data_IF_172795217425
#
_entry.id   IF_172795217425
#
_cell.length_a   1.000
_cell.length_b   1.000
_cell.length_c   1.000
_cell.angle_alpha   90.00
_cell.angle_beta   90.00
_cell.angle_gamma   90.00
#
_symmetry.space_group_name_H-M   'P 1'
#
loop_
_entity.id
_entity.type
_entity.pdbx_description
1 polymer ?
#
# COMPACT_ATOMS: atom_id res chain seq x y z
N UNK A 1 -55.08 37.46 -17.69
CA UNK A 1 -54.03 36.69 -17.57
C UNK A 1 -52.71 37.40 -16.63
N UNK A 2 -52.21 36.28 -15.84
CA UNK A 2 -51.62 36.44 -14.50
C UNK A 2 -50.66 35.43 -14.52
N UNK A 3 -49.43 35.94 -14.92
CA UNK A 3 -48.11 34.99 -15.35
C UNK A 3 -47.78 33.94 -13.90
N UNK A 4 -47.92 32.63 -14.21
CA UNK A 4 -46.85 32.16 -12.89
C UNK A 4 -45.68 31.98 -13.50
N UNK A 5 -44.55 32.58 -12.87
CA UNK A 5 -42.91 32.63 -13.15
C UNK A 5 -42.62 31.41 -11.86
N UNK A 6 -42.46 30.21 -12.94
CA UNK A 6 -41.27 29.07 -12.52
C UNK A 6 -40.26 29.24 -12.02
N UNK A 7 -39.46 29.43 -11.02
CA UNK A 7 -38.26 29.43 -10.80
C UNK A 7 -37.59 27.95 -10.74
N UNK A 8 -37.46 27.49 -11.37
CA UNK A 8 -36.15 26.69 -11.87
C UNK A 8 -35.42 26.50 -10.82
N UNK A 9 -34.87 25.60 -9.55
CA UNK A 9 -33.68 25.50 -8.90
C UNK A 9 -32.54 24.26 -9.42
N UNK A 10 -31.30 25.12 -10.12
CA UNK A 10 -30.52 23.88 -10.72
C UNK A 10 -29.76 23.60 -9.80
N UNK A 11 -29.91 22.11 -9.29
CA UNK A 11 -29.14 21.77 -8.17
C UNK A 11 -27.83 21.20 -8.80
N UNK A 12 -26.97 22.40 -8.73
CA UNK A 12 -25.69 21.23 -9.33
C UNK A 12 -25.48 19.78 -8.29
N UNK A 13 -25.17 19.17 -9.05
CA UNK A 13 -25.12 17.76 -8.74
C UNK A 13 -23.32 17.67 -8.96
N UNK A 14 -22.48 18.25 -7.55
CA UNK A 14 -20.98 18.18 -7.41
C UNK A 14 -21.07 16.42 -7.72
N UNK A 15 -20.64 16.05 -8.67
CA UNK A 15 -19.91 14.74 -9.01
C UNK A 15 -18.77 14.94 -8.01
N UNK A 16 -18.70 14.23 -6.57
CA UNK A 16 -17.80 13.99 -6.18
C UNK A 16 -16.41 13.17 -6.91
N UNK A 17 -15.82 13.25 -7.88
CA UNK A 17 -14.83 12.56 -8.46
C UNK A 17 -14.10 11.96 -7.00
N UNK A 18 -14.24 10.63 -6.92
CA UNK A 18 -13.69 10.01 -5.75
C UNK A 18 -12.58 9.87 -6.31
N UNK A 19 -11.19 10.56 -6.55
CA UNK A 19 -9.89 10.62 -6.76
C UNK A 19 -8.91 9.93 -6.12
N UNK A 20 -9.36 9.15 -5.43
CA UNK A 20 -8.31 8.35 -4.63
C UNK A 20 -9.07 6.35 -4.34
N UNK A 21 -8.32 5.41 -3.45
CA UNK A 21 -8.71 4.69 -3.25
C UNK A 21 -8.22 4.15 -2.17
N UNK A 22 -8.62 2.83 -1.07
CA UNK A 22 -8.17 2.09 -0.54
C UNK A 22 -7.89 0.54 0.02
N UNK A 23 -6.74 0.17 0.31
CA UNK A 23 -6.62 -1.47 0.13
C UNK A 23 -7.50 -1.70 1.14
N UNK A 24 -8.68 -1.93 1.02
CA UNK A 24 -9.73 -1.95 2.34
C UNK A 24 -9.88 -3.72 2.93
N UNK A 25 -9.11 -4.55 1.97
CA UNK A 25 -10.29 -5.87 2.48
C UNK A 25 -8.95 -6.98 1.73
N UNK A 26 -8.52 -8.31 2.82
CA UNK A 26 -7.68 -9.11 2.76
C UNK A 26 -8.33 -10.39 2.14
N UNK A 27 -7.84 -11.17 1.46
CA UNK A 27 -8.12 -12.83 1.26
C UNK A 27 -6.72 -13.68 1.53
N UNK A 28 -6.57 -14.79 2.19
CA UNK A 28 -5.82 -15.55 2.54
C UNK A 28 -5.95 -16.83 1.30
N UNK A 29 -5.38 -17.69 0.96
CA UNK A 29 -6.30 -19.23 -0.17
C UNK A 29 -7.32 -18.53 -0.73
N UNK A 30 -8.10 -19.06 -0.99
CA UNK A 30 -9.87 -19.00 -1.24
C UNK A 30 -10.68 -18.30 -0.59
N UNK A 31 -10.35 -17.93 1.05
CA UNK A 31 -10.82 -16.96 1.91
C UNK A 31 -10.96 -15.54 1.83
N UNK A 32 -12.11 -15.22 1.47
CA UNK A 32 -11.95 -13.47 1.74
C UNK A 32 -12.89 -13.39 2.73
N UNK A 33 -11.88 -12.12 3.49
CA UNK A 33 -12.30 -11.78 4.83
C UNK A 33 -13.10 -10.46 5.03
N UNK A 34 -13.96 -10.33 5.83
CA UNK A 34 -14.80 -8.80 5.73
C UNK A 34 -13.83 -7.38 5.76
N UNK A 35 -14.55 -6.49 4.88
CA UNK A 35 -13.69 -4.83 5.16
C UNK A 35 -12.97 -4.92 6.32
N UNK A 36 -11.90 -4.22 6.31
CA UNK A 36 -11.47 -4.21 7.40
C UNK A 36 -10.65 -4.85 8.90
N UNK A 37 -11.42 -6.70 8.66
CA UNK A 37 -10.99 -7.72 9.26
C UNK A 37 -10.09 -8.07 10.12
N UNK A 38 -9.29 -7.67 9.01
CA UNK A 38 -7.62 -7.79 9.36
C UNK A 38 -6.41 -7.05 9.01
N UNK A 39 -7.03 -5.65 8.20
CA UNK A 39 -6.77 -4.63 7.95
C UNK A 39 -7.06 -3.18 8.74
N UNK A 40 -6.02 -2.88 9.77
CA UNK A 40 -6.38 -1.46 10.60
C UNK A 40 -6.46 -0.32 9.27
N UNK A 41 -8.00 0.48 9.94
CA UNK A 41 -8.77 1.04 9.14
C UNK A 41 -8.13 2.88 9.46
N UNK A 42 -7.89 3.10 8.20
CA UNK A 42 -7.70 4.28 8.00
C UNK A 42 -8.53 5.32 8.58
N UNK A 43 -8.27 6.29 9.37
CA UNK A 43 -8.92 7.46 9.27
C UNK A 43 -9.18 8.73 8.22
N UNK A 44 -7.80 9.16 7.94
CA UNK A 44 -7.90 10.07 6.42
C UNK A 44 -8.60 9.48 5.35
N UNK A 45 -9.50 8.66 5.34
CA UNK A 45 -10.66 8.52 4.34
C UNK A 45 -9.86 7.70 3.20
N UNK A 46 -10.00 8.50 1.86
CA UNK A 46 -9.03 7.95 1.03
C UNK A 46 -8.13 8.89 0.58
N UNK A 47 -7.45 9.83 1.17
CA UNK A 47 -6.54 10.96 1.23
C UNK A 47 -5.00 10.13 1.17
N UNK A 48 -4.04 10.80 0.47
CA UNK A 48 -2.75 9.76 0.46
C UNK A 48 -1.74 10.49 1.84
N UNK A 49 -1.00 9.60 2.30
CA UNK A 49 0.16 10.63 3.01
C UNK A 49 1.52 10.75 2.22
N UNK A 50 1.95 12.31 1.87
CA UNK A 50 3.01 12.87 1.02
C UNK A 50 3.73 13.38 1.90
N UNK A 51 4.36 13.16 3.57
CA UNK A 51 5.16 13.99 3.90
C UNK A 51 6.11 12.77 4.55
N UNK A 52 7.67 12.83 4.12
CA UNK A 52 8.26 11.61 4.02
C UNK A 52 8.74 11.16 5.88
N UNK A 53 8.78 12.08 6.41
CA UNK A 53 8.77 12.57 7.85
C UNK A 53 7.95 11.64 8.60
N UNK A 54 6.79 11.31 7.89
CA UNK A 54 5.34 10.79 9.11
C UNK A 54 5.72 9.91 9.19
N UNK A 55 5.04 9.11 10.29
CA UNK A 55 4.99 7.94 11.20
C UNK A 55 3.82 7.54 10.33
N UNK A 56 2.78 8.42 9.90
CA UNK A 56 1.75 7.81 8.97
C UNK A 56 1.53 6.89 7.71
N UNK A 57 3.36 7.08 7.21
CA UNK A 57 3.70 5.97 6.51
C UNK A 57 4.04 4.63 6.23
N UNK A 58 4.41 4.45 7.71
CA UNK A 58 3.79 3.28 8.42
C UNK A 58 2.73 2.16 8.01
N UNK A 59 1.47 2.46 8.62
CA UNK A 59 0.19 1.90 8.11
C UNK A 59 -0.51 2.81 7.87
N UNK A 60 -0.17 4.05 7.37
CA UNK A 60 -1.72 5.13 7.48
C UNK A 60 -2.13 5.79 8.44
N UNK A 61 -2.49 7.23 8.23
CA UNK A 61 -3.28 8.49 9.00
C UNK A 61 -4.10 6.83 9.87
N UNK A 62 -3.75 7.37 11.72
CA UNK A 62 -4.99 6.23 12.57
C UNK A 62 -4.11 4.62 12.42
N UNK A 63 -3.67 4.30 11.62
CA UNK A 63 -3.53 2.95 11.69
C UNK A 63 -1.73 2.47 12.50
N UNK A 64 -1.29 3.03 13.38
CA UNK A 64 -0.48 2.80 14.54
C UNK A 64 -0.69 2.29 15.40
N UNK A 65 -2.22 2.01 15.53
CA UNK A 65 -2.52 0.90 16.81
C UNK A 65 -3.44 -0.02 16.17
N UNK A 66 -3.28 -1.27 16.51
CA UNK A 66 -3.63 -2.56 15.83
C UNK A 66 -4.86 -3.36 16.88
N UNK A 67 -5.01 -2.23 18.10
CA UNK A 67 -5.91 -2.85 19.03
C UNK A 67 -7.71 -3.56 18.56
N UNK A 68 -8.11 -2.88 17.28
CA UNK A 68 -9.29 -3.30 16.87
C UNK A 68 -9.61 -4.22 15.48
N UNK A 69 -8.26 -4.21 15.21
CA UNK A 69 -7.99 -4.99 14.11
C UNK A 69 -7.00 -6.33 14.32
N UNK A 70 -8.01 -7.81 13.68
CA UNK A 70 -8.33 -9.04 14.48
C UNK A 70 -6.70 -9.90 13.74
N UNK A 71 -5.97 -11.08 13.89
CA UNK A 71 -4.87 -10.92 13.24
C UNK A 71 -5.26 -12.52 12.71
N UNK A 72 -4.84 -12.64 11.63
CA UNK A 72 -5.23 -13.90 10.58
C UNK A 72 -4.04 -14.84 10.50
N UNK A 73 -4.04 -15.81 10.85
CA UNK A 73 -3.07 -17.33 10.28
C UNK A 73 -3.01 -17.59 9.25
N UNK A 74 -1.39 -17.41 8.72
CA UNK A 74 -0.95 -17.84 7.73
C UNK A 74 0.48 -18.75 7.67
N UNK A 75 0.28 -19.58 6.67
CA UNK A 75 1.37 -20.49 6.54
C UNK A 75 2.22 -19.95 5.28
N UNK A 76 3.75 -20.14 5.18
CA UNK A 76 4.71 -19.89 4.68
C UNK A 76 4.38 -20.18 2.96
N UNK A 77 4.24 -19.19 2.01
CA UNK A 77 3.70 -20.11 0.37
C UNK A 77 2.19 -19.63 0.06
N UNK A 78 1.52 -19.33 1.48
CA UNK A 78 -0.03 -19.39 1.63
C UNK A 78 -0.04 -17.72 0.45
N UNK A 79 -0.80 -17.96 -0.57
CA UNK A 79 -1.27 -16.45 -1.27
C UNK A 79 -2.41 -15.89 -0.66
N UNK A 80 -1.76 -14.34 -0.46
CA UNK A 80 -2.85 -13.97 -0.15
C UNK A 80 -3.01 -12.50 -1.31
N UNK A 81 -4.06 -11.94 -1.07
CA UNK A 81 -4.18 -10.52 -1.68
C UNK A 81 -5.39 -9.38 -0.97
N UNK A 82 -4.77 -8.59 -1.58
CA UNK A 82 -5.49 -7.21 -0.35
C UNK A 82 -6.41 -6.47 -2.03
N UNK A 83 -7.35 -6.15 -1.46
CA UNK A 83 -8.05 -5.84 -2.21
C UNK A 83 -8.40 -4.48 -2.09
N UNK A 84 -8.89 -3.40 -3.13
CA UNK A 84 -9.08 -2.28 -3.51
C UNK A 84 -10.82 -2.19 -2.91
N UNK A 85 -11.23 -0.67 -2.34
CA UNK A 85 -12.94 -0.15 -2.92
C UNK A 85 -13.14 0.79 -4.37
N UNK A 86 -12.02 0.73 -4.68
CA UNK A 86 -11.34 1.02 -6.38
C UNK A 86 -10.52 0.78 -7.21
N UNK A 87 -10.69 0.21 -8.48
CA UNK A 87 -9.21 0.33 -8.88
C UNK A 87 -7.68 1.17 -9.26
N UNK A 88 -6.77 1.12 -8.43
CA UNK A 88 -5.55 1.65 -8.87
C UNK A 88 -6.07 2.15 -10.03
N UNK A 89 -6.13 4.31 -10.27
CA UNK A 89 -5.64 4.44 -11.38
C UNK A 89 -4.63 6.00 -11.63
N UNK A 90 -3.92 5.93 -10.63
CA UNK A 90 -2.67 6.60 -10.74
C UNK A 90 -1.45 5.93 -11.09
N UNK A 91 -0.58 6.22 -11.76
CA UNK A 91 0.48 5.83 -12.28
C UNK A 91 1.69 5.69 -11.07
N UNK A 92 1.87 4.57 -11.04
CA UNK A 92 3.43 4.00 -10.32
C UNK A 92 2.97 2.65 -9.36
N UNK A 93 4.35 2.39 -9.02
CA UNK A 93 4.52 1.19 -8.33
C UNK A 93 3.24 0.45 -7.23
N UNK A 94 3.42 -0.62 -6.67
CA UNK A 94 3.01 -1.38 -5.63
C UNK A 94 3.63 -1.94 -4.87
N UNK A 95 4.47 -1.74 -3.96
CA UNK A 95 5.04 -2.51 -3.13
C UNK A 95 4.99 -3.39 -1.16
N UNK A 96 5.09 -4.36 -1.30
CA UNK A 96 5.39 -5.01 0.03
C UNK A 96 5.98 -5.30 0.83
N UNK A 97 5.63 -4.65 1.65
CA UNK A 97 6.58 -4.93 2.79
C UNK A 97 6.19 -5.79 4.25
N UNK A 98 7.31 -6.45 4.95
CA UNK A 98 6.76 -6.85 5.95
C UNK A 98 7.52 -6.70 7.26
N UNK A 99 7.01 -6.22 8.41
CA UNK A 99 7.50 -6.05 9.35
C UNK A 99 7.08 -6.92 10.89
N UNK A 100 8.24 -7.50 11.80
CA UNK A 100 7.95 -8.06 12.65
C UNK A 100 7.49 -7.93 13.91
N UNK A 101 6.38 -7.77 14.85
CA UNK A 101 6.14 -7.59 15.90
C UNK A 101 7.06 -7.73 17.05
N UNK A 102 7.70 -7.41 17.67
CA UNK A 102 8.49 -7.55 19.00
C UNK A 102 7.72 -8.28 20.01
N UNK A 103 6.28 -8.23 20.12
CA UNK A 103 5.21 -9.14 20.82
C UNK A 103 4.03 -9.16 19.70
N UNK A 104 3.11 -8.77 19.98
CA UNK A 104 1.71 -8.69 19.74
C UNK A 104 1.48 -7.50 18.88
N UNK A 105 0.91 -7.71 17.50
CA UNK A 105 0.83 -7.59 16.23
C UNK A 105 -0.47 -6.15 16.36
N UNK A 106 -1.25 -6.30 17.53
CA UNK A 106 -2.08 -5.22 17.82
C UNK A 106 -1.56 -4.13 18.78
N UNK A 107 -0.32 -4.36 19.50
CA UNK A 107 0.05 -3.50 20.32
C UNK A 107 1.40 -2.34 19.65
N UNK A 108 1.87 -3.17 18.23
CA UNK A 108 2.77 -3.09 17.23
C UNK A 108 2.32 -1.62 17.10
N UNK A 109 3.12 -0.25 16.70
CA UNK A 109 3.13 0.79 15.64
C UNK A 109 3.64 0.80 14.50
N UNK A 110 4.38 -0.54 14.17
CA UNK A 110 5.34 -0.04 13.26
C UNK A 110 6.31 0.28 13.21
N UNK A 111 7.01 0.36 14.68
CA UNK A 111 8.20 1.41 14.56
C UNK A 111 9.75 0.34 14.76
N UNK A 112 9.98 -1.10 14.72
CA UNK A 112 10.32 -1.86 13.91
C UNK A 112 11.25 -1.58 12.76
N UNK A 113 11.71 -2.90 12.72
CA UNK A 113 12.57 -2.77 11.15
C UNK A 113 11.83 -3.38 10.21
N UNK A 114 11.53 -2.84 8.54
CA UNK A 114 10.87 -3.75 7.78
C UNK A 114 11.81 -4.02 6.80
N UNK A 115 11.10 -4.83 5.85
CA UNK A 115 11.83 -5.84 4.53
C UNK A 115 10.76 -5.54 3.47
N UNK A 116 11.39 -4.81 2.37
CA UNK A 116 10.09 -4.70 1.02
C UNK A 116 10.22 -6.41 0.58
N UNK A 117 9.29 -6.70 0.19
CA UNK A 117 9.77 -8.34 -0.16
C UNK A 117 9.08 -8.47 -1.84
N UNK A 118 8.55 -7.64 -2.22
CA UNK A 118 7.75 -7.41 -3.60
C UNK A 118 7.60 -6.07 -3.92
N UNK A 119 7.83 -5.41 -5.61
CA UNK A 119 7.63 -4.24 -5.93
C UNK A 119 6.64 -4.93 -7.47
N UNK A 120 5.56 -4.40 -7.93
CA UNK A 120 4.87 -4.73 -8.59
C UNK A 120 5.11 -3.62 -9.70
N UNK A 121 5.98 -3.60 -10.45
CA UNK A 121 6.59 -2.54 -11.59
C UNK A 121 5.65 -2.33 -12.84
N UNK A 122 6.20 -0.89 -13.26
CA UNK A 122 5.60 -1.34 -14.48
C UNK A 122 6.54 -2.26 -15.93
N UNK A 123 5.75 -2.08 -16.78
CA UNK A 123 5.96 -2.95 -17.97
C UNK A 123 6.79 -2.02 -19.05
N UNK A 124 7.72 -2.11 -20.01
CA UNK A 124 8.19 -1.36 -21.08
C UNK A 124 7.28 -1.81 -22.30
N UNK A 125 7.05 -0.73 -23.41
CA UNK A 125 6.95 -1.79 -24.69
C UNK A 125 6.91 -0.09 -25.54
N UNK A 126 6.96 -0.24 -26.69
CA UNK A 126 7.59 0.96 -27.49
C UNK A 126 7.73 2.40 -27.27
N UNK A 127 8.77 2.07 -26.08
CA UNK A 127 8.83 3.23 -24.78
C UNK A 127 7.59 3.88 -24.22
N UNK A 128 6.76 3.65 -24.07
CA UNK A 128 5.77 3.49 -22.77
C UNK A 128 6.10 2.44 -21.85
N UNK A 129 5.35 3.00 -20.40
CA UNK A 129 5.03 2.10 -19.22
C UNK A 129 3.83 2.10 -19.25
N UNK A 130 3.53 0.93 -18.63
CA UNK A 130 1.79 -0.06 -18.30
C UNK A 130 2.25 -0.24 -16.99
N UNK A 131 1.54 0.71 -16.11
CA UNK A 131 1.60 0.45 -14.39
C UNK A 131 0.29 -0.94 -14.26
N UNK A 132 0.93 -1.29 -13.65
CA UNK A 132 -0.18 -2.73 -12.69
C UNK A 132 -1.46 -2.02 -12.01
N UNK A 133 -2.26 -1.36 -12.99
CA UNK A 133 -3.11 -0.40 -11.79
C UNK A 133 -4.51 -1.12 -12.22
N UNK A 134 -4.40 -2.05 -10.68
CA UNK A 134 -5.53 -3.14 -10.21
C UNK A 134 -6.17 -3.14 -9.48
N UNK A 135 -7.96 -3.69 -9.41
CA UNK A 135 -8.53 -3.11 -8.12
C UNK A 135 -7.93 -4.64 -7.00
N UNK A 136 -6.94 -5.74 -7.60
CA UNK A 136 -6.25 -6.43 -6.44
C UNK A 136 -5.10 -6.95 -6.53
N UNK A 137 -4.66 -7.19 -5.65
CA UNK A 137 -2.96 -7.17 -5.53
C UNK A 137 -2.30 -8.84 -5.06
N UNK A 138 -1.92 -9.59 -5.82
CA UNK A 138 -2.14 -11.06 -5.19
C UNK A 138 -0.28 -11.41 -4.96
N UNK A 139 0.17 -11.90 -3.81
CA UNK A 139 1.28 -12.90 -3.73
C UNK A 139 1.61 -13.62 -2.43
N UNK A 140 2.35 -14.34 -2.44
CA UNK A 140 2.98 -15.00 -1.19
C UNK A 140 3.32 -14.76 -0.23
N UNK A 141 3.15 -15.20 0.96
CA UNK A 141 3.79 -15.35 2.28
C UNK A 141 5.66 -15.79 1.58
N UNK A 142 6.39 -15.20 1.94
CA UNK A 142 8.01 -15.53 1.61
C UNK A 142 8.07 -17.23 2.72
N UNK A 143 8.81 -18.06 2.12
CA UNK A 143 8.62 -19.22 2.43
C UNK A 143 9.78 -19.61 3.63
N UNK A 144 10.76 -18.60 3.57
CA UNK A 144 11.79 -18.29 4.68
C UNK A 144 11.27 -17.50 5.43
N UNK A 145 10.15 -17.05 5.60
CA UNK A 145 9.58 -16.31 6.52
C UNK A 145 9.75 -16.89 7.97
N UNK A 146 9.88 -16.53 9.46
CA UNK A 146 10.19 -17.05 10.34
C UNK A 146 8.37 -17.30 11.21
N UNK A 147 8.63 -17.69 11.92
CA UNK A 147 7.06 -17.90 12.77
C UNK A 147 6.97 -16.79 13.46
N UNK A 148 5.44 -16.03 13.90
CA UNK A 148 5.22 -15.28 14.69
C UNK A 148 4.54 -13.93 14.00
N UNK A 149 4.17 -12.98 14.85
CA UNK A 149 3.24 -12.02 14.07
C UNK A 149 4.41 -11.11 13.59
N UNK A 150 3.02 -10.14 12.64
CA UNK A 150 3.69 -9.07 11.44
C UNK A 150 3.23 -8.41 11.15
N UNK A 151 3.08 -7.14 10.65
CA UNK A 151 2.81 -6.22 9.84
C UNK A 151 3.00 -6.78 8.71
N UNK A 152 1.79 -6.95 7.92
CA UNK A 152 1.48 -6.95 6.03
C UNK A 152 1.13 -5.89 5.21
N UNK A 153 2.04 -4.79 5.19
CA UNK A 153 2.06 -3.81 4.50
C UNK A 153 2.14 -3.76 3.01
N UNK A 154 0.79 -3.24 2.35
CA UNK A 154 0.93 -2.84 0.89
C UNK A 154 0.55 -1.08 0.71
N UNK A 155 1.24 -0.65 -0.17
CA UNK A 155 1.58 0.62 -1.04
C UNK A 155 1.42 1.01 -2.07
N UNK A 156 0.46 2.08 -2.44
CA UNK A 156 0.87 2.61 -3.94
C UNK A 156 1.07 3.55 -3.55
N UNK A 157 2.34 3.90 -4.69
CA UNK A 157 3.20 5.30 -4.73
C UNK A 157 2.68 6.09 -5.99
N UNK A 158 1.61 7.31 -5.74
CA UNK A 158 1.42 7.70 -7.00
C UNK A 158 2.38 8.94 -7.04
N UNK A 159 3.05 8.75 -8.66
CA UNK A 159 3.45 9.65 -9.72
C UNK A 159 2.99 9.99 -10.77
N UNK A 160 1.61 10.02 -10.93
CA UNK A 160 0.87 10.75 -12.29
C UNK A 160 1.55 11.78 -11.91
N UNK A 161 1.80 13.06 -11.36
CA UNK A 161 2.05 14.29 -11.71
C UNK A 161 3.14 14.47 -11.06
N UNK A 162 4.74 14.52 -12.18
CA UNK A 162 5.87 14.76 -11.76
C UNK A 162 6.16 16.07 -11.20
N UNK A 163 7.20 16.29 -10.63
CA UNK A 163 7.62 17.38 -10.12
C UNK A 163 7.72 18.34 -11.32
N UNK A 164 7.74 19.79 -11.14
CA UNK A 164 7.34 20.48 -9.99
C UNK A 164 5.12 20.32 -9.83
N UNK A 165 4.80 19.66 -11.01
CA UNK A 165 3.42 19.59 -10.74
C UNK A 165 3.09 19.28 -9.50
N UNK A 166 3.26 18.80 -8.70
CA UNK A 166 2.54 17.49 -7.71
C UNK A 166 3.79 16.66 -6.66
N UNK A 167 3.44 16.52 -5.65
CA UNK A 167 4.22 15.41 -5.00
C UNK A 167 3.92 13.78 -5.26
N UNK A 168 4.78 13.26 -4.87
CA UNK A 168 4.20 11.59 -4.71
C UNK A 168 3.29 11.53 -3.63
N UNK A 169 2.57 10.13 -3.93
CA UNK A 169 1.51 10.37 -3.10
C UNK A 169 1.56 8.53 -2.36
N UNK A 170 1.01 8.34 -1.30
CA UNK A 170 1.09 7.21 -0.92
C UNK A 170 -0.02 6.78 -0.21
N UNK A 171 -0.39 5.55 -1.12
CA UNK A 171 -1.74 5.07 -0.25
C UNK A 171 -1.52 3.48 0.08
N UNK A 172 -1.80 3.43 1.88
CA UNK A 172 -1.01 2.90 2.61
C UNK A 172 -2.41 1.85 3.48
N UNK A 173 -2.28 0.42 3.05
CA UNK A 173 -2.77 -0.44 4.59
C UNK A 173 -1.75 -0.99 4.94
N UNK A 174 -2.38 -1.48 6.51
CA UNK A 174 -1.25 -3.02 7.00
C UNK A 174 -2.49 -3.84 7.80
N UNK A 175 -2.06 -5.01 7.00
CA UNK A 175 -2.39 -6.70 7.58
C UNK A 175 -2.05 -6.95 8.71
N UNK A 176 -2.81 -7.64 9.54
CA UNK A 176 -2.02 -8.21 10.76
C UNK A 176 -2.43 -9.79 10.63
N UNK A 177 -0.58 -10.64 10.21
CA UNK A 177 -0.53 -11.80 10.08
C UNK A 177 -0.09 -12.53 11.35
N UNK A 178 -0.21 -13.76 11.56
CA UNK A 178 0.58 -14.23 12.70
C UNK A 178 1.00 -15.60 11.61
N UNK A 179 2.27 -16.03 11.35
CA UNK A 179 2.71 -16.95 10.65
C UNK A 179 3.24 -18.12 11.26
N UNK A 180 2.72 -19.34 10.87
CA UNK A 180 3.19 -20.60 11.92
C UNK A 180 3.01 -21.94 10.71
N UNK A 181 3.72 -22.94 11.72
CA UNK A 181 4.70 -23.56 11.00
C UNK A 181 5.75 -23.98 10.16
N UNK A 182 6.00 -22.37 9.80
CA UNK A 182 7.49 -22.19 9.31
C UNK A 182 8.82 -23.00 10.21
N UNK A 183 9.60 -23.72 9.23
CA UNK A 183 11.23 -24.10 9.92
C UNK A 183 11.94 -23.17 9.53
N UNK A 184 11.66 -21.52 9.05
CA UNK A 184 12.87 -21.40 8.65
C UNK A 184 13.30 -20.31 10.00
N UNK A 185 14.53 -19.84 10.33
CA UNK A 185 16.08 -19.49 11.44
C UNK A 185 15.15 -17.90 11.36
N UNK A 186 15.48 -17.52 13.11
CA UNK A 186 15.24 -16.04 13.04
C UNK A 186 15.91 -15.17 11.99
N UNK A 187 17.51 -15.70 11.71
CA UNK A 187 18.11 -15.27 10.96
C UNK A 187 17.50 -14.95 9.44
N UNK A 188 16.84 -16.10 8.91
CA UNK A 188 16.12 -15.84 7.15
C UNK A 188 15.49 -14.80 6.98
N UNK A 189 15.07 -14.08 8.53
CA UNK A 189 14.55 -12.68 7.84
C UNK A 189 15.31 -11.18 8.32
N UNK A 190 15.85 -10.73 7.53
CA UNK A 190 16.99 -9.85 8.36
C UNK A 190 16.47 -8.28 7.90
N UNK A 191 15.24 -7.80 8.18
CA UNK A 191 14.98 -6.67 7.55
C UNK A 191 16.08 -5.30 8.31
N UNK A 192 16.33 -3.98 7.19
CA UNK A 192 17.03 -3.49 7.31
C UNK A 192 16.72 -1.79 7.22
N UNK A 193 14.97 -1.97 6.38
CA UNK A 193 14.72 -0.26 6.72
C UNK A 193 13.69 -0.03 7.60
N UNK A 194 13.79 1.21 7.94
CA UNK A 194 13.11 1.88 8.79
C UNK A 194 11.87 2.86 7.68
N UNK A 195 10.63 2.60 8.33
CA UNK A 195 9.76 3.63 7.87
C UNK A 195 8.86 4.39 8.94
N UNK A 196 9.55 6.20 8.70
CA UNK A 196 10.17 6.71 8.13
C UNK A 196 11.17 6.48 7.60
N UNK A 197 11.87 6.95 6.37
CA UNK A 197 13.66 6.57 6.71
C UNK A 197 13.50 6.21 5.08
N UNK A 198 12.86 4.89 4.95
CA UNK A 198 13.10 4.65 3.46
C UNK A 198 13.24 4.87 2.42
N UNK A 199 12.09 5.84 2.63
CA UNK A 199 11.67 6.42 1.10
C UNK A 199 12.20 8.19 1.05
N UNK A 200 13.19 8.26 0.16
CA UNK A 200 13.72 9.90 0.25
C UNK A 200 13.22 10.31 -1.15
N UNK A 201 13.36 11.95 -1.09
CA UNK A 201 13.29 12.36 -1.86
C UNK A 201 14.26 12.82 -3.34
N UNK A 202 15.71 11.99 -2.87
CA UNK A 202 16.45 11.68 -3.71
C UNK A 202 16.58 9.94 -4.27
N UNK A 203 15.44 9.51 -4.34
CA UNK A 203 15.23 8.51 -4.42
C UNK A 203 14.78 8.21 -6.24
N UNK A 204 15.35 7.40 -6.54
CA UNK A 204 15.41 7.77 -8.36
C UNK A 204 13.96 7.98 -9.01
N UNK A 205 13.25 6.89 -8.72
CA UNK A 205 11.78 6.56 -8.84
C UNK A 205 10.92 7.41 -7.76
N UNK A 206 11.14 8.78 -7.10
CA UNK A 206 10.26 8.69 -6.03
C UNK A 206 9.15 10.44 -7.09
N UNK A 207 10.43 10.87 -7.21
CA UNK A 207 10.18 12.12 -9.08
C UNK A 207 10.61 11.70 -9.86
N UNK A 208 10.65 10.71 -10.31
CA UNK A 208 10.68 10.66 -11.90
C UNK A 208 9.36 11.41 -12.71
N UNK A 209 10.12 12.26 -13.76
CA UNK A 209 9.20 12.58 -14.90
C UNK A 209 9.11 11.40 -15.81
N UNK A 210 7.84 10.35 -15.50
CA UNK A 210 6.81 8.96 -16.24
C UNK A 210 6.59 9.59 -17.56
N UNK A 211 6.35 10.79 -17.97
CA UNK A 211 5.65 10.77 -19.50
C UNK A 211 7.25 11.87 -19.57
N UNK A 212 8.21 11.92 -20.05
CA UNK A 212 9.78 12.38 -20.52
C UNK A 212 9.73 10.86 -21.75
N UNK A 213 10.31 11.45 -22.98
CA UNK A 213 10.90 10.88 -23.65
C UNK A 213 11.83 9.64 -23.79
N UNK A 214 11.83 8.78 -23.53
CA UNK A 214 12.72 7.79 -23.49
C UNK A 214 12.78 6.74 -22.24
N UNK A 215 11.42 7.15 -21.37
CA UNK A 215 11.31 6.33 -20.44
C UNK A 215 11.09 5.00 -19.92
N UNK A 216 12.31 3.97 -20.06
CA UNK A 216 12.01 2.77 -20.50
C UNK A 216 12.55 1.77 -18.88
N UNK A 217 12.95 2.46 -17.72
CA UNK A 217 13.30 1.51 -16.41
C UNK A 217 12.33 2.59 -15.60
N UNK A 218 12.44 1.76 -14.75
CA UNK A 218 11.87 2.30 -13.23
C UNK A 218 12.31 1.97 -11.97
N UNK A 219 13.10 2.23 -11.02
CA UNK A 219 13.55 1.64 -9.53
C UNK A 219 12.54 2.19 -8.53
N UNK A 220 11.75 1.36 -7.57
CA UNK A 220 10.74 1.76 -7.19
C UNK A 220 11.53 2.33 -5.76
N UNK A 221 11.15 3.42 -4.85
CA UNK A 221 11.74 3.58 -4.08
C UNK A 221 11.39 2.77 -2.75
N UNK A 222 12.33 2.89 -1.34
CA UNK A 222 12.26 1.96 -0.47
C UNK A 222 13.26 0.47 -0.54
N UNK A 223 14.40 1.14 -1.02
CA UNK A 223 15.44 0.01 -1.39
C UNK A 223 15.80 -1.50 -2.30
N UNK A 224 16.15 -2.07 -1.94
CA UNK A 224 15.78 -3.84 -2.48
C UNK A 224 15.10 -4.79 -1.99
N UNK A 225 14.64 -5.24 -2.60
CA UNK A 225 13.75 -6.60 -2.33
C UNK A 225 14.30 -7.05 -1.65
N UNK A 226 14.52 -7.85 -0.21
CA UNK A 226 14.32 -9.08 0.56
C UNK A 226 13.68 -9.91 0.03
N UNK A 227 14.85 -11.21 -0.48
CA UNK A 227 14.63 -12.78 -0.50
C UNK A 227 14.76 -13.25 -0.10
N UNK A 228 14.02 -14.93 -0.20
CA UNK A 228 14.47 -16.08 0.04
C UNK A 228 15.47 -16.58 -0.91
#
# INVERSE_FOLDING_TARGET
MKFLTAAAVLSAAVSEVSGHYIFQQLSVGSTKYDVFQHIRKNTNYNSPVTDLASNDLRCNVGGASGAQTTVVNVKPGDAFTFTLDTAVYHQGPISLFLSKAPSHVQDYDGSGKWAKFKDFLPTFSNGQATWPMRQTYEYKIPTCLPNGEYLLRVHQLGIHNPYPAGIPQFYISCAQINVTGSTASASSFAPTLSIPGAFKDTDPGYTVNIYQPGFTSYVAPGGAEWTC
#
